data_IF_244603096939
#
_entry.id   IF_244603096939
#
_cell.length_a   1.000
_cell.length_b   1.000
_cell.length_c   1.000
_cell.angle_alpha   90.00
_cell.angle_beta   90.00
_cell.angle_gamma   90.00
#
_symmetry.space_group_name_H-M   'P 1'
#
loop_
_entity.id
_entity.type
_entity.pdbx_description
1 polymer ?
#
# COMPACT_ATOMS: atom_id res chain seq x y z
N UNK A 1 11.38 18.98 10.76
CA UNK A 1 10.08 19.24 12.12
C UNK A 1 8.90 20.10 11.42
N UNK A 2 7.88 19.99 12.27
CA UNK A 2 6.71 20.91 11.65
C UNK A 2 6.76 21.94 11.40
N UNK A 3 6.34 22.63 10.97
CA UNK A 3 6.35 24.23 10.77
C UNK A 3 4.78 24.72 10.51
N UNK A 4 5.14 26.14 11.50
CA UNK A 4 3.77 26.67 10.74
C UNK A 4 3.07 27.09 9.21
N UNK A 5 4.36 27.01 8.44
CA UNK A 5 4.43 27.32 7.06
C UNK A 5 3.66 25.86 6.43
N UNK A 6 3.91 24.81 7.36
CA UNK A 6 3.20 23.19 6.55
C UNK A 6 1.82 23.63 6.94
N UNK A 7 1.23 24.74 7.70
CA UNK A 7 -0.12 24.70 8.12
C UNK A 7 -0.63 25.51 7.44
N UNK A 8 -0.02 26.79 6.45
CA UNK A 8 -1.14 28.16 5.85
C UNK A 8 -1.67 27.64 5.07
N UNK A 9 -1.60 26.48 3.97
CA UNK A 9 -3.18 26.32 3.43
C UNK A 9 -4.36 25.93 4.05
N UNK A 10 -4.27 25.18 5.19
CA UNK A 10 -4.76 24.64 6.01
C UNK A 10 -5.79 25.79 6.46
N UNK A 11 -5.49 27.10 7.02
CA UNK A 11 -5.85 28.66 7.81
C UNK A 11 -6.63 28.90 6.50
N UNK A 12 -5.63 28.82 5.74
CA UNK A 12 -6.09 29.37 4.67
C UNK A 12 -7.63 29.07 4.25
N UNK A 13 -7.90 28.03 3.90
CA UNK A 13 -9.10 27.24 3.37
C UNK A 13 -9.91 26.72 4.62
N UNK A 14 -9.41 26.89 5.89
CA UNK A 14 -10.60 26.75 7.25
C UNK A 14 -11.39 27.79 7.19
N UNK A 15 -11.20 29.09 6.52
CA UNK A 15 -11.79 30.34 6.74
C UNK A 15 -12.59 30.47 7.99
N UNK A 16 -12.28 31.25 9.18
CA UNK A 16 -12.81 31.03 10.64
C UNK A 16 -13.96 32.43 10.15
N UNK A 17 -14.90 31.62 10.60
CA UNK A 17 -16.05 32.92 10.61
C UNK A 17 -16.61 32.74 9.34
N UNK A 18 -16.36 32.83 8.40
CA UNK A 18 -16.75 32.49 7.01
C UNK A 18 -16.81 31.04 6.27
N UNK A 19 -17.67 30.08 7.43
CA UNK A 19 -18.17 28.57 6.73
C UNK A 19 -18.37 28.48 5.62
N UNK A 20 -19.24 29.38 4.85
CA UNK A 20 -20.13 29.51 3.92
C UNK A 20 -19.29 29.66 2.50
N UNK A 21 -17.87 30.31 2.93
CA UNK A 21 -16.83 30.86 1.97
C UNK A 21 -16.10 29.50 1.68
N UNK A 22 -16.07 28.45 2.17
CA UNK A 22 -14.97 27.69 2.41
C UNK A 22 -14.88 26.43 1.01
N UNK A 23 -14.32 26.29 0.04
CA UNK A 23 -14.51 25.63 -0.84
C UNK A 23 -13.46 24.37 -1.15
N UNK A 24 -14.11 23.61 -1.61
CA UNK A 24 -13.46 22.32 -1.35
C UNK A 24 -12.10 21.96 -2.76
N UNK A 25 -10.62 21.45 -2.50
CA UNK A 25 -9.61 21.40 -3.48
C UNK A 25 -9.73 19.94 -3.54
N UNK A 26 -10.68 19.80 -3.54
CA UNK A 26 -10.84 17.87 -3.93
C UNK A 26 -12.25 17.92 -4.99
N UNK A 27 -11.84 17.55 -6.17
CA UNK A 27 -12.92 17.03 -6.98
C UNK A 27 -13.04 15.87 -7.63
N UNK A 28 -13.58 15.50 -8.14
CA UNK A 28 -13.34 13.96 -9.20
C UNK A 28 -12.63 14.72 -10.29
N UNK A 29 -12.28 15.70 -10.99
CA UNK A 29 -11.09 16.13 -11.92
C UNK A 29 -9.86 16.63 -11.18
N UNK A 30 -9.99 16.22 -9.57
CA UNK A 30 -8.61 17.32 -8.87
C UNK A 30 -8.51 15.90 -7.73
N UNK A 31 -8.37 14.62 -7.84
CA UNK A 31 -8.60 13.33 -6.85
C UNK A 31 -6.91 13.55 -5.88
N UNK A 32 -6.26 14.70 -6.04
CA UNK A 32 -5.06 15.12 -5.05
C UNK A 32 -5.32 15.89 -4.28
N UNK A 33 -6.60 16.85 -4.06
CA UNK A 33 -7.04 17.82 -3.34
C UNK A 33 -6.94 17.32 -2.20
N UNK A 34 -6.23 18.26 -1.16
CA UNK A 34 -6.20 17.50 0.13
C UNK A 34 -7.20 18.33 1.23
N UNK A 35 -8.41 19.37 0.71
CA UNK A 35 -9.32 19.75 1.15
C UNK A 35 -11.01 19.33 0.61
N UNK A 36 -11.18 18.00 1.33
CA UNK A 36 -12.96 17.54 0.78
C UNK A 36 -14.30 18.20 1.30
N UNK A 37 -15.18 18.17 0.73
CA UNK A 37 -16.57 17.97 1.49
C UNK A 37 -17.15 16.80 1.27
N UNK A 38 -18.19 16.38 2.34
CA UNK A 38 -19.04 15.25 2.33
C UNK A 38 -20.30 15.67 2.78
N UNK A 39 -21.41 14.88 2.07
CA UNK A 39 -22.80 15.30 2.52
C UNK A 39 -23.21 14.17 3.64
N UNK A 40 -23.91 15.12 4.35
CA UNK A 40 -24.81 14.41 5.56
C UNK A 40 -24.94 12.69 5.13
N UNK A 41 -25.68 12.40 4.01
CA UNK A 41 -25.98 11.48 3.92
C UNK A 41 -25.01 10.52 3.20
N UNK A 42 -23.93 10.28 2.64
CA UNK A 42 -22.53 9.86 3.18
C UNK A 42 -22.44 9.59 3.81
N UNK A 43 -21.88 10.08 4.55
CA UNK A 43 -21.77 9.61 6.20
C UNK A 43 -22.50 8.71 6.84
N UNK A 44 -23.64 9.31 6.89
CA UNK A 44 -24.89 8.38 7.82
C UNK A 44 -24.94 6.63 6.67
N UNK A 45 -24.60 6.44 5.31
CA UNK A 45 -24.41 5.54 4.97
C UNK A 45 -23.30 4.57 5.58
N UNK A 46 -22.17 5.27 5.96
CA UNK A 46 -21.05 4.59 6.44
C UNK A 46 -21.15 3.18 7.77
N UNK A 47 -20.57 2.38 7.83
CA UNK A 47 -20.77 1.69 9.06
C UNK A 47 -20.34 2.43 10.21
N UNK A 48 -21.30 2.76 10.82
CA UNK A 48 -20.88 2.88 12.50
C UNK A 48 -21.01 4.80 12.32
N UNK A 49 -20.69 5.68 11.04
CA UNK A 49 -20.63 6.58 11.24
C UNK A 49 -19.04 6.66 11.12
N UNK A 50 -18.39 5.16 10.57
CA UNK A 50 -17.01 5.86 10.55
C UNK A 50 -16.69 6.80 9.76
N UNK A 51 -15.64 8.03 10.58
CA UNK A 51 -15.20 9.40 10.18
C UNK A 51 -13.75 9.00 10.36
N UNK A 52 -13.21 7.77 9.95
CA UNK A 52 -12.24 7.67 9.60
C UNK A 52 -12.07 7.69 7.97
N UNK A 53 -11.65 8.62 7.32
CA UNK A 53 -11.51 8.91 6.05
C UNK A 53 -10.41 9.40 5.56
N UNK A 54 -9.98 8.60 4.41
CA UNK A 54 -9.02 8.73 3.40
C UNK A 54 -9.12 8.78 2.35
N UNK A 55 -8.81 9.33 1.24
CA UNK A 55 -9.15 9.38 0.05
C UNK A 55 -7.55 9.59 -0.88
N UNK A 56 -6.72 10.46 -0.51
CA UNK A 56 -5.30 10.46 -1.11
C UNK A 56 -4.75 8.65 -0.42
N UNK A 57 -4.45 8.35 -1.97
CA UNK A 57 -3.39 6.96 -1.99
C UNK A 57 -1.65 8.06 -1.90
N UNK A 58 -1.42 7.38 -0.76
CA UNK A 58 0.32 7.36 -0.68
C UNK A 58 0.87 6.59 -1.32
N UNK A 59 1.41 7.56 -2.49
CA UNK A 59 2.54 7.00 -3.45
C UNK A 59 3.86 6.37 -3.18
N UNK A 60 3.95 6.31 -1.84
CA UNK A 60 5.83 6.36 -1.26
C UNK A 60 5.65 4.85 -1.18
N UNK A 61 4.33 4.30 -0.71
CA UNK A 61 3.94 2.99 0.20
C UNK A 61 3.45 1.72 -0.66
N UNK A 62 3.32 1.97 -2.31
CA UNK A 62 3.43 0.77 -3.52
C UNK A 62 3.57 1.57 -4.65
N UNK A 63 4.43 1.57 -5.36
CA UNK A 63 4.72 1.62 -6.82
C UNK A 63 3.51 0.50 -7.66
N UNK A 64 2.34 0.71 -7.32
CA UNK A 64 1.70 0.28 -7.96
C UNK A 64 1.18 -0.07 -9.21
N UNK A 65 1.61 1.46 -9.60
CA UNK A 65 1.08 1.44 -11.14
C UNK A 65 2.80 1.32 -11.57
N UNK A 66 4.06 1.33 -11.49
CA UNK A 66 5.11 0.71 -11.94
C UNK A 66 5.55 -0.84 -11.16
N UNK A 67 4.76 -1.51 -11.34
CA UNK A 67 4.46 -2.62 -11.01
C UNK A 67 5.04 -3.37 -12.58
N UNK A 68 5.94 -4.55 -12.58
CA UNK A 68 6.28 -4.92 -14.25
C UNK A 68 4.94 -5.76 -14.58
N UNK A 69 4.70 -6.16 -16.21
CA UNK A 69 3.19 -6.72 -16.22
C UNK A 69 3.21 -8.09 -15.90
N UNK A 70 2.01 -8.57 -15.21
CA UNK A 70 2.23 -9.58 -14.88
C UNK A 70 2.73 -10.68 -15.14
N UNK A 71 2.86 -10.90 -16.87
CA UNK A 71 3.80 -11.81 -17.06
C UNK A 71 5.45 -11.89 -16.41
N UNK A 72 6.01 -10.97 -16.25
CA UNK A 72 7.35 -10.66 -15.83
C UNK A 72 7.22 -11.11 -14.21
N UNK A 73 6.56 -10.93 -13.54
CA UNK A 73 6.06 -11.00 -12.26
C UNK A 73 5.98 -12.50 -12.19
N UNK A 74 5.12 -13.16 -12.71
CA UNK A 74 4.58 -14.38 -12.92
C UNK A 74 5.91 -15.34 -13.02
N UNK A 75 7.28 -14.91 -14.03
CA UNK A 75 8.33 -15.58 -14.48
C UNK A 75 9.19 -15.36 -13.76
N UNK A 76 8.89 -14.50 -12.72
CA UNK A 76 10.07 -14.38 -11.63
C UNK A 76 9.96 -15.10 -10.43
N UNK A 77 8.62 -15.13 -9.67
CA UNK A 77 8.33 -15.60 -8.91
C UNK A 77 8.60 -17.33 -9.08
N UNK A 78 8.05 -17.95 -10.07
CA UNK A 78 8.69 -19.55 -11.00
C UNK A 78 9.74 -19.35 -10.34
N UNK A 79 10.80 -18.58 -10.98
CA UNK A 79 12.15 -18.80 -10.96
C UNK A 79 12.71 -18.72 -9.51
N UNK A 80 12.02 -18.00 -8.35
CA UNK A 80 12.55 -17.56 -7.39
C UNK A 80 11.95 -18.83 -6.54
N UNK A 81 10.71 -19.53 -6.78
CA UNK A 81 10.55 -21.27 -6.31
C UNK A 81 11.18 -21.80 -6.89
N UNK A 82 11.78 -21.64 -7.94
CA UNK A 82 12.52 -23.16 -8.49
C UNK A 82 14.35 -22.96 -7.89
N UNK A 83 14.81 -22.03 -8.01
CA UNK A 83 15.95 -21.84 -7.28
C UNK A 83 15.54 -22.39 -5.49
N UNK A 84 14.47 -22.05 -4.87
CA UNK A 84 14.37 -22.45 -3.60
C UNK A 84 14.31 -24.08 -3.27
N UNK A 85 13.31 -24.42 -4.36
CA UNK A 85 13.63 -26.03 -4.34
C UNK A 85 14.74 -26.90 -4.40
N UNK A 86 15.40 -26.26 -5.88
CA UNK A 86 16.85 -26.58 -6.02
C UNK A 86 18.06 -26.73 -4.32
N UNK A 87 17.48 -25.32 -3.49
CA UNK A 87 18.67 -25.18 -2.52
C UNK A 87 17.60 -26.32 -1.31
N UNK A 88 16.21 -26.67 -1.19
CA UNK A 88 15.79 -27.64 -0.57
C UNK A 88 16.30 -29.38 -0.98
N UNK A 89 16.28 -29.46 -2.19
CA UNK A 89 17.02 -30.91 -2.65
C UNK A 89 18.23 -30.90 -2.68
N UNK A 90 19.45 -29.93 -2.61
CA UNK A 90 20.52 -30.09 -2.46
C UNK A 90 20.60 -30.34 -0.55
N UNK A 91 20.03 -29.78 0.48
CA UNK A 91 19.74 -29.87 1.74
C UNK A 91 19.33 -31.51 2.16
N UNK A 92 18.36 -31.51 0.83
CA UNK A 92 17.70 -33.04 1.51
C UNK A 92 18.49 -34.18 0.86
N UNK A 93 19.66 -33.78 -0.45
CA UNK A 93 20.60 -34.86 -0.27
C UNK A 93 22.06 -35.41 0.68
N UNK A 94 22.17 -33.65 1.06
CA UNK A 94 23.09 -34.10 2.50
C UNK A 94 22.71 -34.40 3.73
N UNK A 95 21.69 -34.54 3.76
CA UNK A 95 20.72 -35.12 4.78
C UNK A 95 20.54 -37.08 4.92
N UNK A 96 20.67 -36.73 3.74
CA UNK A 96 20.66 -38.86 2.83
C UNK A 96 21.58 -39.08 3.63
N UNK A 97 21.81 -40.17 5.38
CA UNK A 97 22.77 -40.41 6.02
C UNK A 97 23.09 -41.43 4.78
N UNK A 98 24.70 -41.76 4.97
CA UNK A 98 25.16 -42.40 4.01
C UNK A 98 24.95 -44.22 3.79
N UNK A 99 23.91 -44.49 3.13
CA UNK A 99 23.79 -45.78 3.15
C UNK A 99 24.55 -46.87 2.69
N UNK A 100 25.80 -46.57 2.30
CA UNK A 100 27.02 -47.26 2.23
C UNK A 100 27.85 -48.00 3.01
N UNK A 101 27.39 -47.47 4.21
CA UNK A 101 28.46 -47.38 5.84
C UNK A 101 28.06 -48.48 6.56
N UNK A 102 26.76 -49.03 6.50
CA UNK A 102 26.17 -50.29 7.27
C UNK A 102 26.36 -51.39 6.99
N UNK A 103 26.90 -51.58 5.63
CA UNK A 103 26.87 -53.05 5.14
C UNK A 103 28.13 -53.54 5.19
N UNK A 104 29.06 -53.70 6.25
CA UNK A 104 30.40 -54.54 6.43
C UNK A 104 30.91 -54.42 7.94
N UNK A 105 29.99 -55.83 8.63
CA UNK A 105 30.39 -56.20 9.74
C UNK A 105 30.05 -57.29 9.91
#
# INVERSE_FOLDING_TARGET
PLQLADLEEFVSLYKPGAIAERQPTWSEANPDGRWRAYELEELLARDKINLDLFWLKDDSLLDSDNLPDPDVIAAEIADDLRSALEQMEAILGDLEPDAAAAGSA
#
